data_IF_705757358098
#
_entry.id   IF_705757358098
#
_cell.length_a   1.000
_cell.length_b   1.000
_cell.length_c   1.000
_cell.angle_alpha   90.00
_cell.angle_beta   90.00
_cell.angle_gamma   90.00
#
_symmetry.space_group_name_H-M   'P 1'
#
loop_
_entity.id
_entity.type
_entity.pdbx_description
1 polymer ?
#
# COMPACT_ATOMS: atom_id res chain seq x y z
N UNK A 1 6.76 4.16 -10.80
CA UNK A 1 6.66 5.47 -11.81
C UNK A 1 5.81 5.90 -12.40
N UNK A 2 4.75 5.56 -12.53
CA UNK A 2 3.64 6.23 -13.19
C UNK A 2 2.82 7.37 -11.76
N UNK A 3 2.96 7.18 -11.04
CA UNK A 3 2.60 8.50 -9.63
C UNK A 3 3.71 9.30 -9.85
N UNK A 4 4.48 9.26 -9.71
CA UNK A 4 5.44 10.77 -9.74
C UNK A 4 5.43 10.95 -11.61
N UNK A 5 5.30 10.27 -12.31
CA UNK A 5 5.32 11.13 -13.72
C UNK A 5 3.89 11.43 -13.90
N UNK A 6 2.82 11.34 -13.17
CA UNK A 6 1.24 11.43 -13.15
C UNK A 6 1.43 13.33 -12.57
N UNK A 7 1.78 13.19 -11.47
CA UNK A 7 2.08 14.62 -10.58
C UNK A 7 2.95 15.42 -10.99
N UNK A 8 4.44 15.04 -11.89
CA UNK A 8 4.84 15.93 -13.15
C UNK A 8 4.24 16.23 -14.12
N UNK A 9 3.56 15.44 -14.33
CA UNK A 9 2.68 15.90 -15.99
C UNK A 9 1.88 17.26 -15.62
N UNK A 10 1.01 16.99 -14.43
CA UNK A 10 -0.29 17.75 -13.80
C UNK A 10 -0.07 18.83 -13.25
N UNK A 11 1.43 18.92 -12.22
CA UNK A 11 1.69 20.10 -11.63
C UNK A 11 2.85 21.12 -12.43
N UNK A 12 3.71 20.25 -13.03
CA UNK A 12 5.13 21.09 -14.06
C UNK A 12 4.99 20.88 -14.96
N UNK A 13 4.70 20.35 -15.64
CA UNK A 13 4.88 19.85 -17.50
C UNK A 13 3.61 19.57 -18.25
N UNK A 14 2.50 20.40 -18.13
CA UNK A 14 1.28 20.05 -18.76
C UNK A 14 1.25 20.17 -20.30
N UNK A 15 2.16 21.24 -20.61
CA UNK A 15 2.41 20.84 -22.21
C UNK A 15 2.71 19.80 -22.98
N UNK A 16 3.43 19.21 -21.79
CA UNK A 16 4.09 17.68 -22.58
C UNK A 16 3.37 16.47 -22.47
N UNK A 17 2.06 16.71 -22.99
CA UNK A 17 0.64 15.93 -22.51
C UNK A 17 1.09 14.28 -23.08
N UNK A 18 1.29 14.50 -24.55
CA UNK A 18 1.20 13.26 -25.37
C UNK A 18 2.30 12.66 -25.06
N UNK A 19 4.02 13.05 -24.63
CA UNK A 19 5.05 12.42 -24.17
C UNK A 19 4.84 11.75 -22.69
N UNK A 20 3.77 12.66 -21.64
CA UNK A 20 3.30 11.80 -20.10
C UNK A 20 2.36 10.66 -20.85
N UNK A 21 1.16 11.12 -21.47
CA UNK A 21 0.32 9.50 -21.84
C UNK A 21 1.11 8.17 -22.75
N UNK A 22 2.29 8.95 -24.06
CA UNK A 22 2.92 7.53 -24.21
C UNK A 22 3.43 6.93 -22.87
N UNK A 23 4.30 7.54 -22.31
CA UNK A 23 4.86 6.92 -21.21
C UNK A 23 3.97 6.06 -20.26
N UNK A 24 2.54 6.54 -19.60
CA UNK A 24 2.43 5.69 -18.81
C UNK A 24 1.24 5.06 -19.46
N UNK A 25 0.64 4.74 -20.80
CA UNK A 25 0.73 3.75 -21.47
C UNK A 25 1.81 2.85 -21.95
N UNK A 26 2.89 2.80 -21.92
CA UNK A 26 3.57 2.13 -22.21
C UNK A 26 4.38 1.65 -20.61
N UNK A 27 4.44 1.96 -19.37
CA UNK A 27 4.24 1.71 -17.93
C UNK A 27 3.28 0.81 -17.87
N UNK A 28 2.10 1.13 -18.09
CA UNK A 28 0.65 -0.18 -17.96
C UNK A 28 0.83 -1.25 -18.77
N UNK A 29 1.49 -1.00 -20.04
CA UNK A 29 1.87 -2.15 -20.78
C UNK A 29 2.39 -3.33 -20.44
N UNK A 30 4.05 -2.74 -19.71
CA UNK A 30 4.92 -3.00 -18.61
C UNK A 30 4.08 -4.11 -17.62
N UNK A 31 3.06 -3.24 -17.08
CA UNK A 31 2.30 -3.88 -15.45
C UNK A 31 1.25 -5.32 -16.39
N UNK A 32 1.01 -5.08 -17.68
CA UNK A 32 0.56 -6.18 -18.22
C UNK A 32 1.32 -7.41 -18.65
N UNK A 33 2.05 -7.19 -18.51
CA UNK A 33 3.01 -8.66 -18.81
C UNK A 33 2.99 -9.39 -17.75
N UNK A 34 2.82 -10.67 -18.34
CA UNK A 34 3.17 -12.35 -17.09
C UNK A 34 4.08 -11.60 -16.66
N UNK A 35 5.55 -11.84 -17.13
CA UNK A 35 6.48 -11.87 -15.87
C UNK A 35 6.17 -10.65 -14.88
N UNK A 36 5.22 -9.73 -15.09
CA UNK A 36 4.51 -8.54 -13.91
C UNK A 36 3.80 -9.55 -12.49
N UNK A 37 3.10 -10.30 -13.13
CA UNK A 37 2.41 -11.09 -12.48
C UNK A 37 1.91 -12.57 -12.22
N UNK A 38 2.73 -12.73 -12.66
CA UNK A 38 2.48 -14.67 -12.95
C UNK A 38 3.10 -15.21 -11.71
N UNK A 39 3.87 -14.65 -10.56
CA UNK A 39 4.27 -14.98 -9.49
C UNK A 39 3.20 -15.38 -8.87
N UNK A 40 2.05 -15.00 -9.11
CA UNK A 40 0.10 -14.58 -7.96
C UNK A 40 -0.03 -15.98 -8.55
N UNK A 41 0.51 -16.69 -9.64
CA UNK A 41 -0.47 -18.25 -9.85
C UNK A 41 0.79 -19.25 -8.22
N UNK A 42 1.76 -19.13 -8.17
CA UNK A 42 2.22 -19.65 -6.90
C UNK A 42 2.09 -18.80 -5.84
N UNK A 43 1.95 -17.55 -5.67
CA UNK A 43 1.42 -17.29 -4.28
C UNK A 43 -0.15 -17.15 -3.78
N UNK A 44 -0.50 -17.46 -4.70
CA UNK A 44 -2.14 -17.67 -4.31
C UNK A 44 -2.49 -19.12 -3.64
N UNK A 45 -1.35 -20.19 -3.62
CA UNK A 45 -1.70 -21.31 -2.44
C UNK A 45 -1.24 -21.32 -1.43
N UNK A 46 -1.17 -19.69 -0.87
CA UNK A 46 -0.56 -19.54 0.51
C UNK A 46 0.52 -19.80 0.90
N UNK A 47 1.06 -19.91 2.38
CA UNK A 47 1.19 -20.72 3.49
C UNK A 47 1.71 -20.31 4.67
N UNK A 48 2.46 -20.74 5.19
CA UNK A 48 2.78 -21.11 7.02
C UNK A 48 2.61 -19.89 7.89
N UNK A 49 4.02 -18.56 6.95
CA UNK A 49 4.00 -17.49 7.41
C UNK A 49 2.78 -16.36 6.93
N UNK A 50 1.41 -16.35 6.61
CA UNK A 50 0.58 -15.57 6.13
C UNK A 50 -0.62 -16.39 7.01
N UNK A 51 -0.58 -17.60 6.74
CA UNK A 51 -1.81 -18.85 7.36
C UNK A 51 -0.98 -19.68 8.31
N UNK A 52 -0.77 -19.60 9.39
CA UNK A 52 -0.40 -20.09 10.04
C UNK A 52 -0.83 -21.90 10.48
N UNK A 53 -2.23 -21.91 10.32
CA UNK A 53 -2.82 -23.13 10.72
C UNK A 53 -3.49 -23.55 9.31
N UNK A 54 -2.54 -23.05 8.28
CA UNK A 54 -2.60 -24.26 6.82
C UNK A 54 -2.02 -25.42 6.95
N UNK A 55 -2.75 -26.56 6.64
CA UNK A 55 -2.13 -27.78 6.65
C UNK A 55 -2.08 -28.39 5.10
N UNK A 56 -2.49 -27.54 4.50
CA UNK A 56 -2.44 -28.19 2.65
C UNK A 56 -2.39 -27.09 1.92
N UNK A 57 -1.56 -26.75 1.23
CA UNK A 57 -1.35 -25.52 -0.12
C UNK A 57 -3.19 -25.46 -0.62
N UNK A 58 -3.38 -24.52 -0.69
CA UNK A 58 -4.76 -23.79 -1.71
C UNK A 58 -4.19 -24.16 -3.18
N UNK A 59 -5.58 -24.33 -3.75
CA UNK A 59 -5.77 -24.70 -5.06
C UNK A 59 -5.08 -23.33 -5.80
N UNK A 60 -3.71 -23.60 -6.53
CA UNK A 60 -3.49 -22.05 -7.64
C UNK A 60 -4.36 -21.47 -8.46
N UNK A 61 -4.43 -19.99 -8.69
CA UNK A 61 -5.71 -20.31 -9.71
C UNK A 61 -4.56 -18.72 -10.66
N UNK A 62 -4.73 -18.87 -11.84
CA UNK A 62 -3.77 -17.87 -12.82
C UNK A 62 -4.19 -16.32 -12.66
N UNK A 63 -5.19 -16.03 -12.87
CA UNK A 63 -5.93 -14.59 -12.79
C UNK A 63 -5.45 -13.89 -11.93
N UNK A 64 -4.63 -12.80 -12.34
CA UNK A 64 -4.24 -12.18 -10.81
C UNK A 64 -5.13 -11.04 -10.41
N UNK A 65 -6.26 -10.79 -11.08
CA UNK A 65 -7.53 -9.60 -10.21
C UNK A 65 -8.28 -10.66 -9.93
N UNK A 66 -9.08 -12.01 -10.31
CA UNK A 66 -10.22 -12.31 -9.95
C UNK A 66 -10.61 -12.34 -8.78
N UNK A 67 -9.14 -12.60 -7.75
CA UNK A 67 -9.40 -12.61 -5.86
C UNK A 67 -8.42 -12.37 -5.75
N UNK A 68 -8.27 -11.50 -4.35
CA UNK A 68 -7.11 -11.41 -3.45
C UNK A 68 -6.02 -10.61 -4.56
N UNK A 69 -4.79 -10.29 -4.27
CA UNK A 69 -3.83 -9.86 -5.08
C UNK A 69 -3.76 -8.17 -4.97
N UNK A 70 -4.55 -7.65 -3.73
CA UNK A 70 -4.97 -6.22 -4.13
C UNK A 70 -3.74 -5.38 -4.40
N UNK A 71 -2.73 -5.15 -4.17
CA UNK A 71 -1.10 -4.50 -4.61
C UNK A 71 -1.09 -4.52 -5.73
N UNK A 72 -1.28 -5.74 -6.37
CA UNK A 72 -0.65 -5.54 -8.47
C UNK A 72 -2.65 -5.18 -8.60
N UNK A 73 -3.45 -5.74 -8.51
CA UNK A 73 -5.06 -4.84 -9.32
C UNK A 73 -5.18 -3.80 -8.89
N UNK A 74 -4.99 -3.52 -7.68
CA UNK A 74 -5.43 -1.74 -6.85
C UNK A 74 -4.35 -0.87 -7.61
N UNK A 75 -3.07 -1.13 -7.07
CA UNK A 75 -2.20 -0.22 -8.53
C UNK A 75 -2.55 -0.19 -9.95
N UNK A 76 -3.16 -1.45 -10.87
CA UNK A 76 -3.24 -1.10 -12.37
C UNK A 76 -4.28 -0.51 -11.94
N UNK A 77 -5.49 -0.70 -11.12
CA UNK A 77 -6.89 0.32 -11.27
C UNK A 77 -6.57 1.92 -11.33
N UNK A 78 -5.11 2.31 -10.24
CA UNK A 78 -5.00 3.59 -10.27
C UNK A 78 -3.89 3.91 -11.60
N UNK A 79 -3.16 3.05 -11.85
CA UNK A 79 -2.94 3.67 -12.73
C UNK A 79 -3.56 3.86 -14.31
N UNK A 80 -4.43 3.28 -14.34
CA UNK A 80 -5.17 3.34 -15.99
C UNK A 80 -6.51 4.17 -15.39
N UNK A 81 -7.01 4.73 -14.44
CA UNK A 81 -7.72 5.48 -13.81
C UNK A 81 -7.43 6.80 -13.58
N UNK A 82 -5.77 7.30 -13.43
CA UNK A 82 -4.98 8.31 -13.93
C UNK A 82 -4.91 8.80 -15.18
N UNK A 83 -4.46 7.67 -15.87
CA UNK A 83 -4.59 7.58 -17.35
C UNK A 83 -5.73 8.16 -18.30
N UNK A 84 -6.82 7.97 -17.58
CA UNK A 84 -8.25 8.37 -18.24
C UNK A 84 -8.30 9.70 -17.30
N UNK A 85 -7.98 9.80 -16.25
CA UNK A 85 -8.36 11.57 -15.73
C UNK A 85 -7.38 12.07 -16.18
N UNK A 86 -5.86 12.07 -16.79
CA UNK A 86 -5.22 13.53 -17.00
C UNK A 86 -5.05 13.54 -18.57
N UNK A 87 -5.59 12.69 -19.19
CA UNK A 87 -5.41 12.36 -20.46
C UNK A 87 -7.04 12.29 -21.52
N UNK A 88 -8.05 12.45 -20.78
CA UNK A 88 -9.53 12.26 -21.37
C UNK A 88 -9.90 11.36 -21.54
N UNK A 89 -9.13 10.25 -22.16
CA UNK A 89 -9.64 9.03 -22.57
C UNK A 89 -9.85 7.70 -22.32
N UNK A 90 -10.79 6.83 -22.76
CA UNK A 90 -11.71 5.97 -22.16
C UNK A 90 -10.62 4.63 -23.14
N UNK A 91 -9.95 4.39 -23.45
CA UNK A 91 -8.74 3.40 -23.77
C UNK A 91 -8.70 2.46 -22.97
N UNK A 92 -8.99 2.44 -21.68
CA UNK A 92 -8.86 1.07 -21.08
C UNK A 92 -10.23 1.01 -20.28
N UNK A 93 -11.39 1.59 -21.01
CA UNK A 93 -12.95 1.05 -21.06
C UNK A 93 -13.08 0.68 -21.94
N UNK A 94 -11.98 -0.23 -23.03
CA UNK A 94 -12.69 -0.53 -24.35
C UNK A 94 -12.40 -2.08 -23.75
N UNK A 95 -13.26 -3.33 -24.35
CA UNK A 95 -13.49 -4.09 -24.17
C UNK A 95 -11.57 -4.94 -24.34
N UNK A 96 -11.46 -5.68 -23.81
CA UNK A 96 -9.96 -6.40 -24.15
C UNK A 96 -9.05 -5.18 -23.24
N UNK A 97 -9.33 -4.10 -23.20
CA UNK A 97 -8.13 -3.26 -22.68
C UNK A 97 -6.96 -3.57 -21.82
N UNK A 98 -7.16 -4.52 -20.77
CA UNK A 98 -6.74 -5.19 -19.79
C UNK A 98 -6.90 -6.46 -20.04
N UNK A 99 -5.88 -7.35 -21.13
CA UNK A 99 -5.89 -8.53 -21.08
C UNK A 99 -4.52 -9.25 -20.45
N UNK A 100 -4.85 -10.60 -20.07
CA UNK A 100 -3.66 -10.84 -19.20
C UNK A 100 -3.81 -12.73 -20.06
N UNK A 101 -1.93 -13.04 -20.73
CA UNK A 101 -2.59 -13.86 -21.48
C UNK A 101 -1.27 -14.80 -20.31
N UNK A 102 -2.38 -16.18 -20.16
CA UNK A 102 -1.76 -16.94 -18.95
C UNK A 102 -1.39 -18.52 -20.24
N UNK A 103 0.16 -18.45 -20.57
CA UNK A 103 0.41 -19.42 -21.40
C UNK A 103 1.53 -20.06 -20.81
N UNK A 104 1.75 -20.96 -19.96
CA UNK A 104 2.55 -21.76 -19.82
C UNK A 104 2.92 -22.71 -20.95
N UNK A 105 4.52 -23.39 -21.59
CA UNK A 105 4.37 -24.23 -22.65
C UNK A 105 4.57 -25.63 -22.34
N UNK A 106 5.22 -25.55 -20.56
CA UNK A 106 5.89 -26.66 -20.43
C UNK A 106 4.81 -27.38 -19.09
N UNK A 107 3.47 -26.85 -18.91
CA UNK A 107 2.73 -27.15 -18.03
C UNK A 107 1.25 -26.47 -18.01
N UNK A 108 0.68 -27.19 -17.32
CA UNK A 108 -0.83 -26.30 -17.45
C UNK A 108 -1.87 -27.21 -18.29
N UNK A 109 -2.83 -26.62 -18.38
CA UNK A 109 -4.04 -27.00 -19.33
C UNK A 109 -4.16 -26.32 -20.81
N UNK A 110 -2.80 -25.51 -21.09
CA UNK A 110 -2.82 -24.63 -22.47
C UNK A 110 -3.12 -23.52 -22.11
N UNK A 111 -3.42 -21.97 -23.56
CA UNK A 111 -3.17 -20.93 -23.05
C UNK A 111 -4.47 -20.41 -22.30
N UNK A 112 -4.66 -19.76 -21.36
CA UNK A 112 -6.02 -18.41 -20.51
C UNK A 112 -5.83 -17.54 -21.14
N UNK A 113 -6.68 -16.72 -21.13
CA UNK A 113 -6.90 -15.27 -21.33
C UNK A 113 -7.83 -14.50 -20.43
N UNK A 114 -7.18 -13.84 -19.52
CA UNK A 114 -8.82 -12.84 -18.97
C UNK A 114 -8.08 -11.13 -19.41
N UNK A 115 -9.62 -11.00 -19.36
CA UNK A 115 -9.68 -9.44 -19.99
C UNK A 115 -10.98 -8.53 -18.61
N UNK A 116 -10.52 -7.26 -18.27
CA UNK A 116 -10.72 -6.22 -17.81
C UNK A 116 -11.02 -5.34 -18.56
N UNK A 117 -11.75 -4.25 -17.96
CA UNK A 117 -12.15 -2.63 -18.62
C UNK A 117 -11.56 -2.34 -17.33
N UNK A 118 -11.26 -1.23 -17.18
CA UNK A 118 -11.35 -0.58 -15.88
C UNK A 118 -12.23 -0.53 -15.01
N UNK A 119 -13.61 -0.29 -15.41
CA UNK A 119 -14.75 -0.83 -14.78
C UNK A 119 -15.06 -1.95 -14.22
N UNK A 120 -14.95 -2.90 -15.17
CA UNK A 120 -15.00 -4.24 -14.58
C UNK A 120 -13.87 -4.70 -13.50
N UNK A 121 -12.62 -4.06 -13.53
CA UNK A 121 -11.44 -4.23 -12.30
C UNK A 121 -12.34 -3.36 -11.43
N UNK A 122 -12.63 -2.27 -11.65
CA UNK A 122 -12.96 -1.97 -10.41
C UNK A 122 -14.16 -2.72 -9.65
N UNK A 123 -15.06 -3.14 -10.40
CA UNK A 123 -16.00 -4.17 -9.95
C UNK A 123 -15.76 -5.40 -9.24
N UNK A 124 -14.59 -5.96 -9.38
CA UNK A 124 -14.02 -7.20 -9.01
C UNK A 124 -13.40 -6.61 -7.66
N UNK A 125 -13.13 -5.49 -7.52
CA UNK A 125 -12.56 -4.99 -6.31
C UNK A 125 -13.42 -4.59 -5.05
N UNK A 126 -14.83 -3.78 -5.66
CA UNK A 126 -15.84 -4.02 -5.00
C UNK A 126 -16.50 -5.27 -4.71
N UNK A 127 -16.10 -6.17 -4.85
CA UNK A 127 -17.52 -7.32 -4.79
C UNK A 127 -15.92 -8.50 -3.31
N UNK A 128 -14.64 -8.16 -3.58
CA UNK A 128 -13.80 -8.49 -2.97
C UNK A 128 -13.84 -7.50 -1.05
N UNK A 129 -14.01 -6.47 -1.32
CA UNK A 129 -14.28 -5.44 -0.52
C UNK A 129 -15.55 -5.88 0.83
N UNK A 130 -16.43 -6.21 -0.18
CA UNK A 130 -17.60 -6.75 0.34
C UNK A 130 -17.68 -8.11 1.49
N UNK A 131 -16.59 -8.69 -0.12
CA UNK A 131 -16.37 -10.60 1.01
C UNK A 131 -15.89 -10.40 1.76
N UNK A 132 -14.93 -9.18 2.26
CA UNK A 132 -14.16 -9.09 3.63
C UNK A 132 -14.55 -8.27 4.72
N UNK A 133 -16.01 -8.09 4.19
CA UNK A 133 -16.80 -7.44 5.21
C UNK A 133 -16.10 -5.65 5.45
N UNK A 134 -15.68 -5.45 4.46
CA UNK A 134 -15.12 -3.77 3.80
C UNK A 134 -13.90 -3.66 4.82
N UNK A 135 -13.21 -4.56 5.83
CA UNK A 135 -12.23 -4.73 5.92
C UNK A 135 -11.02 -3.70 4.77
N UNK A 136 -10.90 -4.32 3.18
CA UNK A 136 -10.15 -4.37 2.09
C UNK A 136 -10.49 -5.61 1.48
N UNK A 137 -9.37 -5.73 0.54
CA UNK A 137 -9.06 -6.76 -0.09
C UNK A 137 -7.85 -7.15 0.27
N UNK A 138 -7.61 -8.77 0.15
CA UNK A 138 -6.20 -9.28 0.65
C UNK A 138 -5.28 -8.81 -0.09
N UNK A 139 -4.42 -8.74 0.09
CA UNK A 139 -2.88 -8.98 -0.94
C UNK A 139 -2.53 -9.88 -1.23
N UNK A 140 -2.10 -10.61 -0.21
CA UNK A 140 -1.41 -12.22 0.20
C UNK A 140 -2.89 -12.74 0.74
N UNK A 141 -2.87 -14.24 0.41
CA UNK A 141 -3.78 -14.87 0.63
C UNK A 141 -3.78 -14.89 2.11
N UNK A 142 -4.98 -15.00 2.99
CA UNK A 142 -5.33 -14.39 4.22
C UNK A 142 -4.80 -12.50 4.97
N UNK A 143 -4.42 -12.33 4.23
CA UNK A 143 -3.90 -11.03 4.70
C UNK A 143 -4.08 -9.67 3.94
N UNK A 144 -5.09 -8.70 4.97
CA UNK A 144 -5.61 -7.97 4.44
C UNK A 144 -4.74 -6.13 4.65
N UNK A 145 -3.73 -5.80 4.40
CA UNK A 145 -2.82 -5.00 4.36
C UNK A 145 -3.65 -3.93 4.50
N UNK A 146 -3.02 -2.82 5.44
CA UNK A 146 -3.85 -1.32 5.03
C UNK A 146 -3.08 -0.56 3.71
N UNK A 147 -1.63 -0.69 3.52
CA UNK A 147 -0.87 -0.02 2.82
C UNK A 147 -1.64 -0.46 1.67
N UNK A 148 -1.68 -1.89 1.19
CA UNK A 148 -2.44 -2.19 -0.49
C UNK A 148 -3.82 -1.60 -0.48
N UNK A 149 -4.56 -1.51 0.19
CA UNK A 149 -5.75 -0.87 -0.23
C UNK A 149 -6.32 0.25 -0.53
N UNK A 150 -4.73 0.98 -0.01
CA UNK A 150 -5.22 2.98 -0.38
C UNK A 150 -5.18 2.83 -2.04
N UNK A 151 -4.76 2.54 -2.43
CA UNK A 151 -4.52 2.81 -4.14
C UNK A 151 -5.79 2.06 -4.91
N UNK A 152 -6.60 1.46 -4.57
CA UNK A 152 -8.21 1.20 -5.45
C UNK A 152 -9.06 2.69 -4.89
N UNK A 153 -9.04 2.90 -3.61
CA UNK A 153 -9.94 3.70 -2.67
C UNK A 153 -9.69 4.94 -3.98
N UNK A 154 -8.49 5.45 -3.72
CA UNK A 154 -7.80 6.82 -4.34
C UNK A 154 -8.35 6.75 -6.14
N UNK A 155 -8.16 5.61 -7.02
CA UNK A 155 -8.27 5.18 -8.06
C UNK A 155 -10.19 5.11 -8.16
N UNK A 156 -11.13 4.60 -7.75
CA UNK A 156 -12.28 4.62 -7.17
C UNK A 156 -13.13 6.57 -6.79
N UNK A 157 -12.12 6.78 -6.23
CA UNK A 157 -12.18 8.42 -6.08
C UNK A 157 -12.17 9.20 -7.61
N UNK A 158 -10.54 8.79 -8.67
CA UNK A 158 -11.13 9.36 -10.07
C UNK A 158 -11.98 8.67 -10.50
N UNK A 159 -12.65 7.72 -10.41
CA UNK A 159 -13.46 7.14 -11.28
C UNK A 159 -15.12 7.45 -10.94
N UNK A 160 -15.22 7.82 -9.99
CA UNK A 160 -16.62 8.95 -9.47
C UNK A 160 -16.23 10.21 -10.20
N UNK A 161 -15.31 10.87 -10.22
CA UNK A 161 -14.97 12.47 -10.90
C UNK A 161 -15.28 11.91 -12.79
N UNK A 162 -15.09 11.42 -12.92
CA UNK A 162 -15.20 10.44 -14.75
C UNK A 162 -16.84 10.09 -14.91
N UNK A 163 -17.24 9.27 -14.21
CA UNK A 163 -18.21 8.83 -14.38
C UNK A 163 -19.34 9.85 -13.95
N UNK A 164 -19.24 10.49 -12.69
CA UNK A 164 -20.19 11.35 -12.02
C UNK A 164 -21.27 10.12 -11.11
N UNK A 165 -19.97 9.88 -10.22
CA UNK A 165 -20.85 8.37 -9.37
C UNK A 165 -20.12 9.20 -8.24
N UNK A 166 -20.71 8.18 -7.18
CA UNK A 166 -20.29 8.31 -5.59
C UNK A 166 -19.67 7.33 -4.97
N UNK A 167 -19.64 6.34 -5.66
CA UNK A 167 -19.23 4.72 -5.15
C UNK A 167 -17.81 4.98 -3.65
N UNK A 168 -17.20 5.78 -4.20
CA UNK A 168 -15.83 5.87 -2.83
C UNK A 168 -16.61 6.42 -1.57
N UNK A 169 -17.83 6.85 -1.23
CA UNK A 169 -18.12 7.57 -0.28
C UNK A 169 -19.10 6.27 0.76
N UNK A 170 -19.53 5.78 -0.28
CA UNK A 170 -19.56 4.08 0.52
C UNK A 170 -18.57 3.21 1.17
N UNK A 171 -17.83 3.04 0.00
CA UNK A 171 -16.38 2.02 0.41
C UNK A 171 -16.03 2.97 1.65
N UNK A 172 -15.67 4.26 1.88
CA UNK A 172 -14.98 4.64 2.83
C UNK A 172 -15.45 4.77 3.94
N UNK A 173 -17.17 5.21 4.35
CA UNK A 173 -17.94 5.03 5.23
C UNK A 173 -17.80 3.81 5.96
N UNK A 174 -17.85 2.22 4.98
CA UNK A 174 -17.99 0.96 5.39
C UNK A 174 -16.14 1.00 5.93
N UNK A 175 -15.28 1.03 5.40
CA UNK A 175 -14.01 0.73 5.45
C UNK A 175 -12.82 1.32 6.94
N UNK A 176 -13.88 2.52 6.95
CA UNK A 176 -13.63 2.84 8.50
C UNK A 176 -14.45 2.73 9.51
N UNK A 177 -15.64 2.11 9.13
CA UNK A 177 -16.58 1.27 10.19
C UNK A 177 -15.79 -0.43 10.59
N UNK A 178 -15.36 -0.95 9.81
CA UNK A 178 -14.72 -2.13 9.84
C UNK A 178 -13.55 -2.07 10.60
N UNK A 179 -12.48 -0.96 10.30
CA UNK A 179 -11.58 -0.98 10.82
C UNK A 179 -11.62 0.01 12.33
N UNK A 180 -13.09 0.56 12.56
CA UNK A 180 -13.31 1.30 14.17
C UNK A 180 -13.43 0.08 14.82
N UNK A 181 -14.28 -1.05 14.72
CA UNK A 181 -14.62 -2.23 15.36
C UNK A 181 -12.95 -3.11 15.72
N UNK A 182 -12.10 -2.76 15.53
CA UNK A 182 -10.80 -3.52 16.01
C UNK A 182 -9.97 -2.01 16.01
N UNK A 183 -10.85 -1.13 16.85
CA UNK A 183 -9.61 0.28 17.89
C UNK A 183 -9.36 1.49 16.51
N UNK A 184 -9.56 1.26 15.73
CA UNK A 184 -9.11 2.11 14.29
C UNK A 184 -7.89 1.75 13.42
N UNK A 185 -7.30 2.30 12.87
CA UNK A 185 -6.21 1.86 11.76
C UNK A 185 -4.85 2.11 12.64
N UNK A 186 -4.76 3.01 13.78
CA UNK A 186 -3.48 3.21 14.80
C UNK A 186 -3.17 2.34 15.96
N UNK A 187 -1.92 2.21 16.09
CA UNK A 187 -1.86 1.40 17.24
C UNK A 187 -1.49 2.45 18.33
N UNK A 188 -1.48 1.43 19.57
CA UNK A 188 -1.59 3.00 20.45
C UNK A 188 -0.02 3.54 20.12
N UNK A 189 0.98 3.01 19.78
CA UNK A 189 2.14 3.91 19.55
C UNK A 189 2.52 4.96 18.53
N UNK A 190 0.58 5.07 17.88
CA UNK A 190 0.44 5.56 16.66
C UNK A 190 0.83 5.60 15.50
N UNK A 191 1.44 4.11 15.52
CA UNK A 191 2.01 3.81 13.98
C UNK A 191 0.98 2.92 13.48
N UNK A 192 0.87 2.96 11.89
CA UNK A 192 -0.63 1.83 11.37
C UNK A 192 -0.05 0.55 11.93
N UNK A 193 -1.49 -0.09 11.75
CA UNK A 193 -1.27 -1.43 11.60
C UNK A 193 -0.51 -1.82 10.86
N UNK A 194 0.03 -3.20 10.61
CA UNK A 194 0.33 -3.80 8.89
C UNK A 194 -0.85 -4.25 8.04
N UNK A 195 -1.20 -5.76 8.71
CA UNK A 195 -2.02 -6.22 8.27
C UNK A 195 -3.34 -6.75 9.08
N UNK A 196 -4.32 -7.57 8.35
CA UNK A 196 -5.33 -7.88 9.30
C UNK A 196 -5.15 -9.48 9.00
N UNK A 197 -4.93 -10.67 9.57
CA UNK A 197 -4.93 -12.02 9.22
C UNK A 197 -6.77 -12.41 9.39
N UNK A 198 -7.25 -12.91 8.63
CA UNK A 198 -8.71 -13.06 8.15
C UNK A 198 -9.04 -14.31 9.21
N UNK A 199 -8.04 -15.50 8.69
CA UNK A 199 -8.99 -16.26 9.56
C UNK A 199 -8.44 -16.72 11.02
N UNK A 200 -7.86 -16.05 11.26
CA UNK A 200 -7.19 -16.08 12.85
C UNK A 200 -7.56 -14.69 13.38
N UNK A 201 -8.67 -13.56 12.85
CA UNK A 201 -9.38 -12.66 13.07
C UNK A 201 -8.04 -11.79 13.76
N UNK A 202 -6.90 -11.53 13.67
CA UNK A 202 -5.74 -11.35 14.24
C UNK A 202 -5.35 -10.13 13.30
N UNK A 203 -4.92 -8.85 14.18
CA UNK A 203 -4.25 -7.88 13.47
C UNK A 203 -2.47 -7.60 14.05
N UNK A 204 -1.46 -7.58 12.58
CA UNK A 204 -0.85 -7.59 12.79
C UNK A 204 0.25 -6.31 13.05
N UNK A 205 0.86 -5.64 13.70
CA UNK A 205 1.24 -4.67 14.09
C UNK A 205 2.61 -3.94 13.19
N UNK A 206 2.22 -3.11 12.39
CA UNK A 206 2.95 -2.18 11.73
C UNK A 206 4.43 -1.49 12.35
N UNK A 207 5.15 -1.22 11.42
CA UNK A 207 6.22 -0.04 11.39
C UNK A 207 6.49 0.77 10.92
N UNK A 208 7.05 2.15 11.20
CA UNK A 208 7.25 3.42 10.47
C UNK A 208 7.16 3.52 9.22
N UNK A 209 7.95 2.29 8.34
CA UNK A 209 8.05 2.04 6.90
C UNK A 209 6.55 2.20 5.85
N UNK A 210 5.80 1.36 7.47
CA UNK A 210 4.09 0.97 6.61
C UNK A 210 3.10 2.09 7.16
N UNK A 211 4.19 2.75 8.17
CA UNK A 211 2.77 3.99 8.62
C UNK A 211 3.00 5.29 7.88
N UNK A 212 4.36 5.26 6.89
CA UNK A 212 4.38 6.51 6.53
C UNK A 212 4.10 5.81 4.74
N UNK A 213 4.18 5.11 4.73
CA UNK A 213 3.39 4.45 2.88
C UNK A 213 2.13 4.59 3.59
N UNK A 214 1.08 4.12 4.50
CA UNK A 214 0.34 4.34 4.55
C UNK A 214 -0.31 6.02 4.38
N UNK A 215 0.38 6.49 5.16
CA UNK A 215 0.00 7.95 5.30
C UNK A 215 0.24 9.15 4.36
N UNK A 216 0.92 8.33 3.74
CA UNK A 216 1.12 9.55 2.34
C UNK A 216 -0.07 9.08 1.14
N UNK A 217 -0.57 7.90 1.17
CA UNK A 217 -1.68 7.84 0.30
C UNK A 217 -3.12 8.32 0.88
N UNK A 218 -3.23 7.56 2.59
CA UNK A 218 -4.44 8.04 3.17
C UNK A 218 -4.30 9.05 3.23
N UNK A 219 -3.40 10.28 3.29
CA UNK A 219 -3.99 11.42 3.42
C UNK A 219 -4.61 11.88 2.04
N UNK A 220 -4.93 11.40 0.63
CA UNK A 220 -5.54 11.73 -0.17
C UNK A 220 -7.28 11.69 0.18
N UNK A 221 -7.36 10.99 1.19
CA UNK A 221 -8.88 10.74 1.68
C UNK A 221 -9.52 10.96 3.41
N UNK A 222 -8.17 10.67 3.68
CA UNK A 222 -8.29 11.01 5.49
C UNK A 222 -7.33 11.72 6.54
N UNK A 223 -7.26 13.05 5.51
CA UNK A 223 -6.10 14.13 5.68
C UNK A 223 -6.14 14.60 7.14
N UNK A 224 -7.21 14.71 7.65
CA UNK A 224 -6.77 15.32 9.21
C UNK A 224 -6.38 14.24 10.33
N UNK A 225 -7.09 13.00 10.08
CA UNK A 225 -6.48 11.94 10.94
C UNK A 225 -4.90 11.48 10.55
N UNK A 226 -4.19 11.55 9.57
CA UNK A 226 -3.08 11.32 8.75
C UNK A 226 -2.44 12.51 9.61
N UNK A 227 -2.61 13.98 9.85
CA UNK A 227 -1.40 15.24 9.70
C UNK A 227 -1.93 14.97 10.96
N UNK A 228 -2.96 14.78 11.97
CA UNK A 228 -3.09 14.83 13.61
C UNK A 228 -1.80 13.76 13.64
N UNK A 229 -2.16 12.56 13.67
CA UNK A 229 -0.96 11.24 14.34
C UNK A 229 0.31 11.85 13.50
N UNK A 230 1.02 12.66 12.33
CA UNK A 230 2.62 12.53 12.36
C UNK A 230 3.39 13.16 12.70
N UNK A 231 3.06 14.13 14.05
CA UNK A 231 4.37 14.34 15.01
C UNK A 231 4.42 13.36 15.83
N UNK A 232 3.65 12.35 16.87
CA UNK A 232 3.47 11.25 17.31
C UNK A 232 4.30 10.05 16.26
N UNK A 233 3.99 10.05 15.07
CA UNK A 233 4.58 9.20 14.31
C UNK A 233 6.57 9.25 14.09
N UNK A 234 6.50 10.61 13.89
CA UNK A 234 7.80 11.11 13.69
C UNK A 234 8.67 11.17 14.70
N UNK A 235 8.12 11.35 15.65
CA UNK A 235 9.06 11.25 17.12
C UNK A 235 9.95 10.35 17.43
N UNK A 236 11.44 10.76 17.27
CA UNK A 236 12.40 9.98 17.41
C UNK A 236 13.13 9.90 16.09
N UNK A 237 12.70 9.44 15.08
CA UNK A 237 13.05 9.53 13.54
C UNK A 237 13.72 10.64 13.48
N UNK A 238 13.40 12.12 13.75
CA UNK A 238 14.35 13.24 13.55
C UNK A 238 15.07 13.76 14.87
N UNK A 239 16.34 14.74 14.51
CA UNK A 239 16.84 15.00 15.67
C UNK A 239 17.20 16.45 15.03
N UNK A 240 17.53 17.36 15.16
CA UNK A 240 18.27 18.16 14.90
C UNK A 240 19.23 18.93 15.56
N UNK A 241 20.49 19.05 14.97
CA UNK A 241 21.49 19.52 14.74
C UNK A 241 22.21 20.77 15.69
N UNK A 242 22.31 21.66 16.16
CA UNK A 242 22.78 23.06 16.43
C UNK A 242 23.10 23.97 15.67
N UNK A 243 23.61 23.46 14.95
CA UNK A 243 23.74 24.16 13.32
C UNK A 243 22.36 24.59 12.24
N UNK A 244 21.28 23.71 12.92
CA UNK A 244 19.70 23.42 12.31
C UNK A 244 19.92 22.37 11.55
N UNK A 245 20.74 21.60 11.22
CA UNK A 245 20.71 20.23 10.15
C UNK A 245 19.73 19.54 10.84
N UNK A 246 19.20 18.97 10.26
CA UNK A 246 18.21 17.76 10.08
C UNK A 246 18.92 16.36 10.01
N UNK A 247 19.09 15.25 11.35
CA UNK A 247 19.09 13.98 10.93
C UNK A 247 18.43 13.11 11.25
N UNK A 248 18.18 12.17 10.42
CA UNK A 248 17.71 10.99 10.11
C UNK A 248 18.34 9.75 11.13
N UNK A 249 17.46 9.21 11.95
CA UNK A 249 17.72 8.41 12.66
C UNK A 249 16.99 6.97 12.31
N UNK A 250 18.26 5.54 12.85
CA UNK A 250 17.53 4.73 12.24
C UNK A 250 16.53 4.40 13.18
N UNK A 251 15.85 3.27 12.67
CA UNK A 251 14.48 2.81 13.63
C UNK A 251 15.04 2.13 15.53
N UNK A 252 15.88 1.34 15.29
CA UNK A 252 16.48 1.85 16.81
C UNK A 252 16.66 2.51 17.21
N UNK A 253 17.30 3.60 17.33
CA UNK A 253 17.89 4.63 17.60
C UNK A 253 16.60 5.36 18.01
N UNK A 254 15.82 5.56 16.98
CA UNK A 254 14.35 6.09 17.31
C UNK A 254 13.56 5.67 18.52
N UNK A 255 13.48 4.42 18.17
CA UNK A 255 12.35 3.73 19.49
C UNK A 255 12.78 3.71 21.04
N UNK A 256 14.24 3.63 20.93
CA UNK A 256 14.81 4.08 22.19
C UNK A 256 14.67 6.00 22.42
N UNK A 257 14.86 6.73 21.20
CA UNK A 257 14.29 7.81 21.80
C UNK A 257 12.89 8.00 22.12
N UNK A 258 12.07 7.51 21.63
CA UNK A 258 11.03 7.46 22.16
C UNK A 258 10.30 7.02 23.71
N UNK A 259 11.27 5.71 23.76
CA UNK A 259 11.02 5.34 25.13
C UNK A 259 12.22 6.27 26.37
N UNK A 260 12.86 6.86 26.03
CA UNK A 260 13.28 8.04 26.74
C UNK A 260 12.69 9.03 27.07
N UNK A 261 11.96 9.66 25.72
CA UNK A 261 10.41 10.71 26.10
C UNK A 261 9.56 10.13 27.23
N UNK A 262 9.32 8.96 26.82
CA UNK A 262 7.95 8.63 27.80
C UNK A 262 8.28 8.06 29.02
N UNK A 263 9.59 7.94 29.60
CA UNK A 263 9.95 7.15 30.81
C UNK A 263 10.94 8.28 31.74
N UNK A 264 11.62 9.07 30.91
CA UNK A 264 12.58 10.33 31.52
C UNK A 264 11.86 11.34 30.95
N UNK A 265 10.80 11.77 30.97
CA UNK A 265 10.58 13.35 30.11
C UNK A 265 11.47 14.05 28.89
N UNK A 266 12.74 13.14 28.50
CA UNK A 266 13.38 13.82 27.64
C UNK A 266 13.15 15.00 26.36
N UNK A 267 14.12 15.20 26.16
CA UNK A 267 13.67 15.98 24.94
C UNK A 267 14.08 15.36 23.98
N UNK A 268 13.14 15.24 23.01
CA UNK A 268 13.39 13.89 21.77
C UNK A 268 14.20 14.86 20.84
N UNK A 269 14.12 16.18 20.67
CA UNK A 269 15.32 17.27 19.65
C UNK A 269 16.33 16.83 20.55
N UNK A 270 16.54 17.09 21.85
CA UNK A 270 18.12 17.32 22.28
C UNK A 270 19.24 16.53 21.86
N UNK A 271 20.30 17.05 21.42
CA UNK A 271 21.50 16.40 21.17
C UNK A 271 22.16 15.21 21.75
N UNK A 272 21.95 15.33 23.21
CA UNK A 272 22.12 14.44 24.34
C UNK A 272 21.24 13.12 24.20
N UNK A 273 19.62 13.46 24.18
CA UNK A 273 19.31 12.16 24.03
C UNK A 273 19.43 11.41 22.75
N UNK A 274 19.73 11.68 21.86
CA UNK A 274 19.91 11.29 20.69
C UNK A 274 21.57 10.69 21.32
N UNK A 275 22.42 11.12 21.54
CA UNK A 275 23.74 10.03 21.80
C UNK A 275 23.12 9.24 22.90
N UNK A 276 22.84 9.15 23.78
CA UNK A 276 22.25 8.16 25.16
C UNK A 276 21.51 7.36 23.98
N UNK A 277 20.68 7.47 23.02
CA UNK A 277 19.67 6.32 22.14
C UNK A 277 20.99 5.83 21.26
N UNK A 278 21.98 6.36 20.83
CA UNK A 278 22.75 5.49 20.03
C UNK A 278 23.75 4.64 20.36
N UNK A 279 24.05 4.88 21.80
CA UNK A 279 24.93 4.55 22.83
C UNK A 279 24.05 2.98 23.43
N UNK A 280 22.87 3.49 23.53
CA UNK A 280 21.79 2.60 24.40
C UNK A 280 21.70 1.33 22.94
N UNK A 281 21.80 1.56 21.89
CA UNK A 281 21.21 1.02 20.53
C UNK A 281 22.44 0.68 20.29
N UNK A 282 23.70 0.89 20.00
CA UNK A 282 24.61 -0.50 20.54
C UNK A 282 24.82 -1.53 20.79
N UNK A 283 24.44 -1.13 22.28
CA UNK A 283 24.12 -2.44 23.58
C UNK A 283 23.20 -3.44 23.19
N UNK A 284 22.14 -3.17 22.12
CA UNK A 284 20.75 -3.78 21.87
C UNK A 284 21.23 -4.57 20.94
N UNK A 285 20.92 -6.09 21.42
CA UNK A 285 21.23 -6.99 20.47
C UNK A 285 20.67 -7.02 19.33
N UNK A 286 20.88 -6.78 17.96
CA UNK A 286 20.71 -7.30 17.02
C UNK A 286 19.42 -8.13 16.77
N UNK A 287 18.18 -7.34 16.40
CA UNK A 287 16.78 -8.24 15.99
C UNK A 287 17.30 -9.33 15.05
N UNK A 288 16.58 -10.21 14.47
CA UNK A 288 16.93 -11.03 13.34
C UNK A 288 15.93 -9.86 11.93
N UNK A 289 16.70 -10.09 10.91
CA UNK A 289 15.62 -9.13 9.86
C UNK A 289 14.55 -9.54 9.57
N UNK A 290 13.38 -8.93 9.76
CA UNK A 290 12.11 -9.00 9.09
C UNK A 290 11.96 -9.94 7.81
N UNK A 291 11.07 -10.62 7.63
CA UNK A 291 11.14 -11.36 6.58
C UNK A 291 10.84 -10.70 4.90
N UNK A 292 10.40 -9.76 5.62
CA UNK A 292 9.59 -8.75 4.81
C UNK A 292 10.71 -7.65 4.44
N UNK A 293 10.96 -7.05 3.68
CA UNK A 293 12.23 -6.05 3.25
C UNK A 293 11.19 -4.84 3.52
N UNK A 294 11.55 -4.15 4.51
CA UNK A 294 11.23 -2.76 5.08
C UNK A 294 12.13 -1.58 4.42
N UNK A 295 11.43 -0.61 3.56
CA UNK A 295 12.64 0.48 3.15
C UNK A 295 12.70 0.89 4.61
N UNK A 296 13.73 1.52 4.36
CA UNK A 296 15.11 1.60 5.71
C UNK A 296 15.05 3.61 5.94
N UNK A 297 15.17 4.45 4.57
CA UNK A 297 15.52 5.16 4.59
C UNK A 297 13.74 6.26 3.83
N UNK A 298 14.27 7.30 4.56
CA UNK A 298 13.37 8.43 3.93
C UNK A 298 11.89 8.82 4.31
N UNK A 299 11.11 7.71 5.04
CA UNK A 299 9.85 8.19 5.63
C UNK A 299 9.03 9.17 6.12
N UNK A 300 9.82 9.65 6.84
CA UNK A 300 9.38 11.19 7.73
C UNK A 300 9.47 12.43 7.39
N UNK A 301 10.30 12.49 5.91
CA UNK A 301 10.57 13.30 5.55
C UNK A 301 9.31 14.42 4.47
#
# INVERSE_FOLDING_TARGET
>A
MVYGASVAHFHLLPALRSAFKSLLEHLIHKMLRRDVWSYWYLTSQSGKFVDPDIFEMRKPWADPNKEENIMYSGHLLLMVSLHAMLFDDDKYDQPEALTFHWDPIFWGFGPEKFTYTRSSLQETILCEMERHQWKGVCCEPNSIFIVCNQFPIIAMRYNDVRSGTNIVDKVLKNYVAAWEKHGGFLQNNKFVHSWYMVKQDRIVPGNIGTTAWTSAFMNSWNSQAVRSAFSAQSLGFFTKAPNGRVNLNSTAVAMIIRKLVKNENADPQAWSTKQKAQELAKKAKAAPSPPLPVPIFGYVA
#
